data_IF_607106882189
#
_entry.id   IF_607106882189
#
_cell.length_a   1.000
_cell.length_b   1.000
_cell.length_c   1.000
_cell.angle_alpha   90.00
_cell.angle_beta   90.00
_cell.angle_gamma   90.00
#
_symmetry.space_group_name_H-M   'P 1'
#
loop_
_entity.id
_entity.type
_entity.pdbx_description
1 polymer ?
#
# COMPACT_ATOMS: atom_id res chain seq x y z
N UNK A 1 -23.03 -4.70 16.07
CA UNK A 1 -22.70 -3.53 16.07
C UNK A 1 -21.23 -3.82 15.35
N UNK A 2 -21.22 -3.26 14.19
CA UNK A 2 -20.64 -3.31 13.15
C UNK A 2 -19.68 -2.16 12.13
N UNK A 3 -19.21 -1.17 12.84
CA UNK A 3 -19.39 0.16 12.60
C UNK A 3 -18.27 -0.51 10.37
N UNK A 4 -19.48 -0.30 9.77
CA UNK A 4 -19.15 0.25 8.56
C UNK A 4 -18.36 1.12 7.71
N UNK A 5 -17.17 1.12 8.09
CA UNK A 5 -16.35 2.50 7.50
C UNK A 5 -16.75 2.20 6.21
N UNK A 6 -17.30 3.07 5.48
CA UNK A 6 -16.96 3.38 3.85
C UNK A 6 -15.70 3.79 3.42
N UNK A 7 -14.87 3.32 3.46
CA UNK A 7 -13.47 3.39 2.75
C UNK A 7 -13.76 2.72 1.19
N UNK A 8 -13.72 3.89 0.51
CA UNK A 8 -13.29 3.33 -1.23
C UNK A 8 -11.87 2.97 -0.55
N UNK A 9 -11.59 1.87 -0.57
CA UNK A 9 -9.71 1.55 -0.57
C UNK A 9 -9.83 2.05 -1.89
N UNK A 10 -8.67 3.06 -1.84
CA UNK A 10 -8.45 3.19 -3.66
C UNK A 10 -7.52 2.45 -3.48
N UNK A 11 -7.08 1.94 -5.05
CA UNK A 11 -6.05 1.07 -5.84
C UNK A 11 -4.76 1.44 -4.43
N UNK A 12 -4.53 3.16 -4.20
CA UNK A 12 -3.30 3.03 -3.35
C UNK A 12 -3.34 2.82 -1.93
N UNK A 13 -4.40 2.46 -1.59
CA UNK A 13 -4.69 1.87 0.03
C UNK A 13 -4.48 0.30 0.31
N UNK A 14 -5.20 0.14 -0.78
CA UNK A 14 -4.54 -1.27 -1.10
C UNK A 14 -3.17 -1.45 -1.43
N UNK A 15 -2.46 -1.00 -1.96
CA UNK A 15 -1.02 -1.09 -2.26
C UNK A 15 -0.44 -1.19 -1.07
N UNK A 16 -1.02 0.05 -0.31
CA UNK A 16 0.25 0.56 1.01
C UNK A 16 -0.58 -0.54 2.01
N UNK A 17 -1.42 -0.96 2.16
CA UNK A 17 -1.66 -2.14 2.82
C UNK A 17 -1.12 -3.62 2.77
N UNK A 18 -0.62 -3.77 1.48
CA UNK A 18 -0.20 -4.91 0.89
C UNK A 18 1.46 -4.82 1.41
N UNK A 19 1.97 -3.37 1.25
CA UNK A 19 3.11 -3.21 1.35
C UNK A 19 3.52 -3.18 3.02
N UNK A 20 2.58 -2.60 3.89
CA UNK A 20 2.69 -2.65 5.11
C UNK A 20 2.80 -4.03 5.84
N UNK A 21 1.90 -4.65 5.68
CA UNK A 21 1.97 -6.14 5.82
C UNK A 21 3.25 -7.26 5.30
N UNK A 22 4.27 -6.58 4.75
CA UNK A 22 5.81 -7.14 4.44
C UNK A 22 4.95 -8.44 3.51
N UNK A 23 3.93 -8.21 2.67
CA UNK A 23 3.76 -9.07 1.68
C UNK A 23 4.84 -8.73 0.16
N UNK A 24 5.70 -7.42 0.07
CA UNK A 24 6.66 -7.40 -1.12
C UNK A 24 7.46 -7.69 -0.79
N UNK A 25 8.24 -8.15 -1.95
CA UNK A 25 9.80 -8.80 -2.20
C UNK A 25 10.60 -7.61 -1.97
N UNK A 26 11.82 -7.91 -0.42
CA UNK A 26 12.31 -7.09 -0.26
C UNK A 26 13.69 -6.98 -1.23
N UNK A 27 13.91 -7.98 -2.07
CA UNK A 27 15.14 -8.14 -2.67
C UNK A 27 15.05 -7.30 -4.19
N UNK A 28 13.75 -6.92 -4.39
CA UNK A 28 13.36 -6.03 -5.50
C UNK A 28 13.00 -4.88 -5.59
N UNK A 29 13.07 -4.31 -6.32
CA UNK A 29 12.71 -2.53 -5.96
C UNK A 29 10.96 -2.62 -6.13
N UNK A 30 10.35 -1.81 -4.79
CA UNK A 30 8.98 -1.76 -4.13
C UNK A 30 8.17 -1.06 -5.12
N UNK A 31 8.57 0.02 -6.22
CA UNK A 31 7.78 0.39 -7.16
C UNK A 31 7.12 -0.07 -8.17
N UNK A 32 8.20 -0.80 -8.95
CA UNK A 32 7.64 -1.65 -9.89
C UNK A 32 7.04 -3.33 -9.65
N UNK A 33 7.07 -3.45 -8.51
CA UNK A 33 6.49 -4.24 -8.01
C UNK A 33 4.47 -3.94 -7.57
N UNK A 34 4.32 -2.49 -7.02
CA UNK A 34 3.30 -1.93 -6.77
C UNK A 34 2.58 -1.61 -8.26
N UNK A 35 3.44 -1.23 -9.22
CA UNK A 35 3.07 -0.84 -10.76
C UNK A 35 2.26 -1.87 -11.44
N UNK A 36 3.64 -3.02 -10.85
CA UNK A 36 2.74 -4.57 -11.72
C UNK A 36 1.75 -4.88 -11.38
N UNK A 37 1.69 -5.29 -9.78
CA UNK A 37 0.85 -6.02 -9.02
C UNK A 37 -0.80 -4.81 -9.18
N UNK A 38 -0.90 -3.73 -9.16
CA UNK A 38 -2.28 -2.83 -9.26
C UNK A 38 -1.93 -2.24 -9.90
N UNK A 39 -1.30 -1.95 -11.12
CA UNK A 39 -1.63 -1.31 -12.53
C UNK A 39 -1.44 0.16 -11.96
N UNK A 40 -0.62 0.72 -10.93
CA UNK A 40 -0.64 2.08 -10.55
C UNK A 40 0.47 2.94 -11.37
N UNK A 41 -0.24 4.31 -11.81
CA UNK A 41 0.26 5.11 -12.23
C UNK A 41 1.99 5.38 -11.03
N UNK A 42 3.37 6.11 -11.69
CA UNK A 42 3.99 5.88 -10.50
C UNK A 42 3.91 6.74 -9.61
N UNK A 43 3.09 8.08 -9.48
CA UNK A 43 2.60 9.12 -8.75
C UNK A 43 2.08 8.42 -7.05
N UNK A 44 0.93 7.38 -7.91
CA UNK A 44 0.62 6.24 -6.71
C UNK A 44 1.16 5.06 -5.93
N UNK A 45 1.66 4.55 -7.03
CA UNK A 45 3.18 3.65 -6.12
C UNK A 45 3.66 4.41 -5.11
N UNK A 46 4.24 6.08 -5.37
CA UNK A 46 5.22 6.37 -4.32
C UNK A 46 4.05 6.77 -3.52
N UNK A 47 2.97 6.90 -3.51
CA UNK A 47 1.95 7.60 -2.35
C UNK A 47 1.67 6.29 -1.25
N UNK A 48 1.62 5.19 -2.47
CA UNK A 48 1.18 3.65 -1.41
C UNK A 48 2.55 3.25 -0.58
N UNK A 49 3.75 3.21 -0.80
CA UNK A 49 5.04 3.48 -0.25
C UNK A 49 4.98 4.31 1.05
N UNK A 50 4.97 5.63 1.05
CA UNK A 50 4.48 6.58 1.93
C UNK A 50 3.49 6.24 2.78
N UNK A 51 2.43 6.20 2.59
CA UNK A 51 0.73 5.35 3.61
C UNK A 51 1.59 4.40 4.41
N UNK A 52 1.81 3.14 3.72
CA UNK A 52 2.59 2.05 4.04
C UNK A 52 3.67 1.94 5.12
N UNK A 53 4.52 2.99 5.19
CA UNK A 53 5.29 3.74 6.53
C UNK A 53 4.44 4.10 7.31
N UNK A 54 3.55 5.09 7.19
CA UNK A 54 2.79 5.77 8.31
C UNK A 54 1.58 4.32 8.78
N UNK A 55 1.42 3.55 8.11
CA UNK A 55 0.83 1.93 8.74
C UNK A 55 1.60 1.26 9.67
N UNK A 56 2.71 1.39 8.87
CA UNK A 56 3.77 0.26 10.11
C UNK A 56 4.39 1.58 11.44
N UNK A 57 4.51 2.66 10.82
CA UNK A 57 4.73 3.80 12.19
C UNK A 57 4.14 3.55 12.96
N UNK A 58 2.54 3.38 13.04
CA UNK A 58 1.55 3.33 13.76
C UNK A 58 1.17 2.14 14.37
N UNK A 59 1.46 1.27 14.11
CA UNK A 59 2.18 -0.33 14.54
C UNK A 59 2.41 -0.12 15.70
N UNK A 60 3.48 0.27 15.68
CA UNK A 60 4.43 0.96 16.40
C UNK A 60 4.43 1.54 17.65
#
# INVERSE_FOLDING_TARGET
>A
MSTGIGNTQGPVDLAATWLATGSADRTKAIIPQIQERFKLPLKDAVEACRQAALIRARAH
#
